data_IF_372509172172
#
_entry.id   IF_372509172172
#
_cell.length_a   1.000
_cell.length_b   1.000
_cell.length_c   1.000
_cell.angle_alpha   90.00
_cell.angle_beta   90.00
_cell.angle_gamma   90.00
#
_symmetry.space_group_name_H-M   'P 1'
#
loop_
_entity.id
_entity.type
_entity.pdbx_description
1 polymer ?
#
# COMPACT_ATOMS: atom_id res chain seq x y z
N UNK A 1 41.91 3.45 -1.88
CA UNK A 1 40.44 2.60 -1.58
C UNK A 1 39.94 4.12 -0.65
N UNK A 2 39.00 4.24 -1.18
CA UNK A 2 38.01 5.08 -0.48
C UNK A 2 37.33 4.45 1.02
N UNK A 3 37.78 3.98 1.71
CA UNK A 3 36.67 4.32 3.02
C UNK A 3 35.52 4.54 2.99
N UNK A 4 34.53 5.10 2.00
CA UNK A 4 33.50 6.27 2.01
C UNK A 4 32.36 5.22 2.82
N UNK A 5 32.36 4.61 3.31
CA UNK A 5 31.30 3.73 4.10
C UNK A 5 29.79 3.41 3.89
N UNK A 6 29.96 3.49 2.44
CA UNK A 6 28.83 2.86 1.95
C UNK A 6 29.48 0.98 2.08
N UNK A 7 28.23 0.73 2.25
CA UNK A 7 27.72 -0.77 2.12
C UNK A 7 27.06 -1.31 1.28
N UNK A 8 27.78 -1.60 -0.51
CA UNK A 8 26.70 -2.41 -1.27
C UNK A 8 26.02 -3.58 -0.55
N UNK A 9 24.80 -3.63 -0.83
CA UNK A 9 23.96 -4.49 -0.85
C UNK A 9 23.61 -5.89 -1.51
N UNK A 10 24.23 -6.33 -2.26
CA UNK A 10 24.14 -7.60 -3.42
C UNK A 10 22.44 -8.24 -3.00
N UNK A 11 21.56 -8.39 -3.94
CA UNK A 11 20.62 -9.05 -3.63
C UNK A 11 20.34 -9.83 -4.59
N UNK A 12 20.64 -11.17 -4.15
CA UNK A 12 20.56 -12.22 -5.07
C UNK A 12 19.00 -13.68 -4.94
N UNK A 13 18.99 -14.03 -5.87
CA UNK A 13 17.77 -15.22 -6.00
C UNK A 13 16.13 -15.09 -5.89
N UNK A 14 15.50 -14.20 -6.23
CA UNK A 14 14.29 -13.71 -6.29
C UNK A 14 13.65 -14.38 -7.33
N UNK A 15 13.21 -15.55 -6.89
CA UNK A 15 12.94 -16.92 -8.85
C UNK A 15 11.60 -16.90 -8.95
N UNK A 16 11.16 -15.98 -7.79
CA UNK A 16 9.34 -15.56 -8.21
C UNK A 16 9.09 -14.29 -9.06
N UNK A 17 10.10 -13.06 -9.31
CA UNK A 17 9.86 -11.86 -9.76
C UNK A 17 11.43 -12.13 -10.95
N UNK A 18 10.05 -12.14 -11.77
CA UNK A 18 10.86 -11.62 -13.02
C UNK A 18 11.22 -9.98 -13.48
N UNK A 19 12.51 -9.70 -13.16
CA UNK A 19 13.20 -8.04 -13.07
C UNK A 19 12.94 -7.77 -14.25
N UNK A 20 12.27 -7.58 -15.15
CA UNK A 20 12.24 -7.36 -16.66
C UNK A 20 12.08 -5.46 -17.00
N UNK A 21 11.99 -4.87 -17.92
CA UNK A 21 11.57 -3.61 -18.03
C UNK A 21 9.98 -3.18 -17.79
N UNK A 22 9.64 -4.19 -17.17
CA UNK A 22 8.00 -3.92 -16.63
C UNK A 22 8.08 -4.23 -15.23
N UNK A 23 9.32 -4.00 -14.92
CA UNK A 23 8.66 -4.08 -12.99
C UNK A 23 9.13 -2.86 -12.61
N UNK A 24 8.54 -2.03 -11.88
CA UNK A 24 9.58 -1.24 -10.78
C UNK A 24 9.81 -2.04 -9.82
N UNK A 25 10.58 -1.12 -9.08
CA UNK A 25 11.27 -1.82 -7.55
C UNK A 25 11.54 -0.76 -6.75
N UNK A 26 11.03 -0.82 -5.51
CA UNK A 26 10.99 0.17 -4.16
C UNK A 26 11.41 -0.40 -3.40
N UNK A 27 12.12 0.73 -2.16
CA UNK A 27 12.50 0.48 -1.01
C UNK A 27 12.18 1.20 0.05
N UNK A 28 12.06 0.47 1.38
CA UNK A 28 11.79 1.15 2.52
C UNK A 28 12.33 1.13 3.31
N UNK A 29 13.77 1.40 4.27
CA UNK A 29 14.58 1.03 5.22
C UNK A 29 13.49 1.63 6.18
N UNK A 30 13.56 0.22 7.59
CA UNK A 30 13.00 0.28 8.76
C UNK A 30 13.67 -0.41 9.88
N UNK A 31 14.38 0.56 10.83
CA UNK A 31 15.14 0.23 11.89
C UNK A 31 16.13 -1.51 11.53
N UNK A 32 15.81 -2.11 11.80
CA UNK A 32 16.36 -3.58 11.24
C UNK A 32 15.96 -4.25 10.31
N UNK A 33 15.05 -3.89 9.12
CA UNK A 33 15.02 -4.12 8.17
C UNK A 33 14.57 -3.52 6.80
N UNK A 34 14.87 -3.79 5.91
CA UNK A 34 14.32 -3.35 4.31
C UNK A 34 13.55 -3.81 3.81
N UNK A 35 12.20 -3.20 3.25
CA UNK A 35 10.91 -3.71 2.73
C UNK A 35 11.51 -3.71 1.47
N UNK A 36 11.19 -4.83 0.39
CA UNK A 36 11.30 -4.36 -1.36
C UNK A 36 10.00 -4.48 -1.30
N UNK A 37 9.53 -3.69 -2.50
CA UNK A 37 8.15 -3.70 -3.29
C UNK A 37 9.04 -4.23 -4.72
N UNK A 38 8.10 -5.19 -5.62
CA UNK A 38 8.81 -5.18 -6.72
C UNK A 38 6.90 -5.58 -7.50
N UNK A 39 6.55 -4.27 -7.94
CA UNK A 39 5.54 -4.04 -8.66
C UNK A 39 5.39 -4.31 -10.04
N UNK A 40 4.78 -5.52 -11.08
CA UNK A 40 4.85 -5.97 -12.08
C UNK A 40 4.01 -4.94 -12.76
N UNK A 41 3.88 -4.90 -14.13
CA UNK A 41 2.81 -3.76 -15.12
C UNK A 41 1.29 -4.89 -14.88
N UNK A 42 0.65 -4.43 -15.28
CA UNK A 42 -0.63 -5.29 -15.29
C UNK A 42 -0.72 -6.21 -16.66
N UNK A 43 -1.19 -7.23 -16.72
CA UNK A 43 -1.01 -8.61 -17.48
C UNK A 43 -2.19 -8.61 -17.73
N UNK A 44 -2.19 -8.43 -18.99
CA UNK A 44 -3.50 -8.96 -19.78
C UNK A 44 -3.14 -10.25 -20.77
N UNK A 45 -4.71 -11.35 -20.85
CA UNK A 45 -4.06 -12.33 -21.77
C UNK A 45 -4.25 -11.95 -23.03
N UNK A 46 -4.51 -13.03 -24.08
CA UNK A 46 -3.94 -12.78 -25.49
C UNK A 46 -5.71 -12.34 -26.01
N UNK A 47 -6.64 -12.20 -25.34
CA UNK A 47 -7.72 -11.92 -25.52
C UNK A 47 -8.17 -10.10 -25.19
N UNK A 48 -6.79 -9.74 -24.41
CA UNK A 48 -7.14 -8.58 -23.32
C UNK A 48 -7.80 -8.20 -22.34
N UNK A 49 -8.16 -9.45 -21.80
CA UNK A 49 -8.39 -9.78 -20.64
C UNK A 49 -7.66 -9.30 -19.77
N UNK A 50 -7.60 -8.35 -18.34
CA UNK A 50 -6.72 -8.53 -17.38
C UNK A 50 -6.90 -9.35 -16.64
N UNK A 51 -5.99 -10.51 -16.48
CA UNK A 51 -5.54 -11.28 -15.95
C UNK A 51 -5.05 -10.78 -14.26
N UNK A 52 -4.09 -9.97 -14.06
CA UNK A 52 -3.76 -9.51 -12.68
C UNK A 52 -3.63 -7.91 -12.89
N UNK A 53 -4.47 -7.67 -12.23
CA UNK A 53 -3.78 -6.10 -12.14
C UNK A 53 -2.56 -5.96 -10.73
N UNK A 54 -1.15 -5.26 -11.52
CA UNK A 54 -0.39 -4.74 -10.78
C UNK A 54 -0.06 -5.85 -9.50
N UNK A 55 0.19 -7.06 -9.85
CA UNK A 55 0.86 -7.88 -8.96
C UNK A 55 2.20 -7.50 -7.83
N UNK A 56 1.87 -7.12 -6.96
CA UNK A 56 2.90 -6.52 -5.87
C UNK A 56 3.21 -7.75 -5.33
N UNK A 57 4.58 -7.59 -5.28
CA UNK A 57 5.88 -8.79 -4.02
C UNK A 57 6.79 -8.23 -3.35
N UNK A 58 6.49 -8.62 -2.00
CA UNK A 58 7.08 -8.21 -1.01
C UNK A 58 7.87 -9.14 -0.60
N UNK A 59 9.01 -8.70 -0.32
CA UNK A 59 10.35 -9.55 0.34
C UNK A 59 10.86 -8.35 1.43
N UNK A 60 10.99 -8.77 2.80
CA UNK A 60 11.84 -8.66 3.83
C UNK A 60 12.96 -8.98 4.28
N UNK A 61 14.22 -8.20 4.00
CA UNK A 61 15.28 -8.19 4.26
C UNK A 61 15.63 -7.86 5.95
N UNK A 62 16.31 -9.18 6.70
CA UNK A 62 16.49 -8.48 7.88
C UNK A 62 17.95 -8.47 7.81
N UNK A 63 18.35 -7.29 8.63
CA UNK A 63 19.40 -6.22 8.51
C UNK A 63 20.21 -7.17 9.93
N UNK A 64 19.69 -7.64 10.65
CA UNK A 64 20.15 -8.76 12.24
C UNK A 64 20.89 -9.53 11.47
N UNK A 65 20.34 -10.41 10.69
CA UNK A 65 20.89 -11.83 10.43
C UNK A 65 21.34 -12.00 9.06
N UNK A 66 20.79 -10.80 8.22
CA UNK A 66 21.07 -10.59 6.74
C UNK A 66 19.83 -12.07 6.60
N UNK A 67 19.01 -12.29 6.20
CA UNK A 67 18.22 -13.15 5.84
C UNK A 67 16.83 -12.25 5.27
N UNK A 68 16.42 -13.23 3.44
CA UNK A 68 15.10 -12.31 3.15
C UNK A 68 14.56 -13.31 3.15
N UNK A 69 13.09 -12.82 3.45
CA UNK A 69 11.67 -13.66 3.45
C UNK A 69 10.95 -13.03 2.08
N UNK A 70 10.10 -14.26 1.74
CA UNK A 70 9.25 -13.61 0.51
C UNK A 70 8.04 -13.44 1.34
N UNK A 71 7.19 -12.49 1.11
CA UNK A 71 5.71 -12.35 1.51
C UNK A 71 5.08 -13.86 1.22
N UNK A 72 4.13 -14.51 1.76
CA UNK A 72 3.13 -15.84 1.26
C UNK A 72 2.28 -15.15 0.48
N UNK A 73 1.37 -15.52 -0.32
CA UNK A 73 0.48 -15.69 -1.79
C UNK A 73 -0.86 -14.37 -0.72
N UNK A 74 -0.54 -15.06 0.14
CA UNK A 74 -2.10 -14.75 1.35
C UNK A 74 -1.89 -13.22 1.32
N UNK A 75 -0.33 -13.26 1.84
CA UNK A 75 0.08 -11.53 2.53
C UNK A 75 0.22 -10.56 1.28
N UNK A 76 0.67 -10.72 0.09
CA UNK A 76 0.95 -10.19 -0.67
C UNK A 76 -0.61 -10.02 -1.44
N UNK A 77 -1.55 -10.88 -1.54
CA UNK A 77 -2.71 -10.14 -1.70
C UNK A 77 -3.54 -9.69 -0.87
N UNK A 78 -3.55 -9.69 0.61
CA UNK A 78 -4.04 -8.68 1.26
C UNK A 78 -3.36 -7.58 1.29
N UNK A 79 -1.98 -7.41 1.35
CA UNK A 79 -1.20 -6.25 0.83
C UNK A 79 -1.69 -5.12 -0.41
N UNK A 80 -1.93 -5.96 -1.58
CA UNK A 80 -2.29 -5.41 -2.51
C UNK A 80 -3.89 -4.81 -1.93
N UNK A 81 -5.07 -5.62 -1.47
CA UNK A 81 -6.03 -5.17 -1.06
C UNK A 81 -6.39 -4.16 -0.63
N UNK A 82 -5.12 -3.82 0.71
CA UNK A 82 -5.21 -2.99 1.22
C UNK A 82 -5.16 -1.32 0.43
N UNK A 83 -3.90 -1.32 0.04
CA UNK A 83 -3.14 -0.47 -1.18
C UNK A 83 -4.55 0.03 -1.89
N UNK A 84 -4.97 -1.12 -2.62
CA UNK A 84 -5.99 -0.78 -3.70
C UNK A 84 -7.34 0.23 -3.06
N UNK A 85 -7.84 -0.52 -1.90
CA UNK A 85 -8.82 -0.25 -1.08
C UNK A 85 -8.51 1.38 -0.59
N UNK A 86 -7.18 1.42 0.20
CA UNK A 86 -7.01 2.69 0.71
C UNK A 86 -6.84 3.82 -0.10
N UNK A 87 -6.36 3.67 -1.14
CA UNK A 87 -6.13 4.81 -2.67
C UNK A 87 -8.00 4.72 -2.82
N UNK A 88 -8.61 3.72 -3.48
CA UNK A 88 -9.73 4.00 -4.45
C UNK A 88 -10.37 4.78 -3.20
N UNK A 89 -11.00 4.27 -1.67
CA UNK A 89 -11.58 5.15 -0.80
C UNK A 89 -11.51 6.33 -0.60
N UNK A 90 -9.73 6.93 -0.63
CA UNK A 90 -9.24 8.53 -0.48
C UNK A 90 -9.66 9.20 -1.39
N UNK A 91 -9.78 8.14 -3.12
CA UNK A 91 -10.30 9.03 -4.19
C UNK A 91 -11.56 9.33 -3.83
N UNK A 92 -12.60 8.45 -3.64
CA UNK A 92 -14.28 8.60 -3.28
C UNK A 92 -14.21 9.88 -2.22
N UNK A 93 -13.59 9.81 -1.00
CA UNK A 93 -13.98 10.21 0.20
C UNK A 93 -13.74 11.73 -0.18
N UNK A 94 -12.15 12.23 -0.95
CA UNK A 94 -11.77 13.26 -1.59
C UNK A 94 -12.97 14.14 -2.55
N UNK A 95 -13.11 12.89 -3.31
CA UNK A 95 -13.90 13.47 -4.37
C UNK A 95 -15.55 13.59 -4.37
N UNK A 96 -16.05 13.73 -2.91
CA UNK A 96 -17.37 13.55 -2.45
C UNK A 96 -18.35 12.26 -2.73
N UNK A 97 -17.45 11.58 -3.68
CA UNK A 97 -18.09 10.43 -4.12
C UNK A 97 -18.87 9.22 -3.04
N UNK A 98 -19.75 9.49 -2.02
CA UNK A 98 -20.47 8.52 -1.51
C UNK A 98 -20.76 7.04 -1.89
N UNK A 99 -21.09 6.62 -2.95
CA UNK A 99 -21.24 5.56 -3.50
C UNK A 99 -20.48 5.09 -3.55
N UNK A 100 -19.20 5.76 -3.90
CA UNK A 100 -17.84 4.87 -3.94
C UNK A 100 -17.22 4.75 -2.35
N UNK A 101 -17.24 5.90 -1.42
CA UNK A 101 -16.63 5.79 -0.24
C UNK A 101 -17.36 4.05 0.55
N UNK A 102 -18.47 3.94 0.21
CA UNK A 102 -19.91 2.95 0.47
C UNK A 102 -18.96 1.54 0.11
N UNK A 103 -18.34 1.59 -1.00
CA UNK A 103 -18.08 0.30 -1.75
C UNK A 103 -17.10 -0.13 -0.68
N UNK A 104 -16.44 0.39 0.30
CA UNK A 104 -15.09 0.04 0.70
C UNK A 104 -15.53 -0.19 2.10
N UNK A 105 -16.43 0.08 2.48
CA UNK A 105 -16.93 -0.10 3.69
C UNK A 105 -17.55 -0.83 4.77
N UNK A 106 -16.98 -1.76 5.64
CA UNK A 106 -17.82 -2.67 6.18
C UNK A 106 -19.55 -2.61 6.53
N UNK A 107 -20.34 -3.60 6.39
CA UNK A 107 -21.44 -3.47 7.02
C UNK A 107 -21.64 -3.04 8.27
N UNK A 108 -21.56 -1.94 8.78
CA UNK A 108 -21.48 -1.51 9.99
C UNK A 108 -20.90 0.22 10.07
N UNK A 109 -20.15 0.50 9.30
CA UNK A 109 -19.47 2.29 9.14
C UNK A 109 -20.25 3.28 8.50
N UNK A 110 -20.61 4.36 9.41
CA UNK A 110 -21.53 5.17 8.14
C UNK A 110 -20.44 5.87 6.98
N UNK A 111 -21.04 6.11 5.86
CA UNK A 111 -20.16 6.54 4.87
C UNK A 111 -20.40 8.01 5.34
N UNK A 112 -19.23 8.43 4.79
CA UNK A 112 -19.33 9.80 4.96
C UNK A 112 -18.17 10.64 3.93
N UNK A 113 -18.25 11.63 3.44
CA UNK A 113 -17.30 12.42 2.27
C UNK A 113 -16.63 13.42 3.12
N UNK A 114 -15.21 13.83 2.64
CA UNK A 114 -15.03 15.07 2.96
C UNK A 114 -15.72 16.38 2.77
N UNK A 115 -15.78 17.41 3.45
CA UNK A 115 -16.11 18.18 3.07
C UNK A 115 -16.55 19.12 1.74
N UNK A 116 -15.41 19.25 0.99
CA UNK A 116 -15.09 19.63 0.00
C UNK A 116 -14.71 19.08 -0.80
N UNK A 117 -14.62 19.05 -2.26
CA UNK A 117 -13.82 18.35 -3.52
C UNK A 117 -12.17 18.60 -3.50
N UNK A 118 -11.44 18.07 -3.21
CA UNK A 118 -10.21 18.39 -2.88
C UNK A 118 -9.38 17.65 -4.18
N UNK A 119 -9.98 16.21 -4.55
CA UNK A 119 -9.06 15.57 -5.48
C UNK A 119 -9.07 16.11 -6.67
N UNK A 120 -8.24 16.39 -7.29
CA UNK A 120 -7.38 16.50 -8.68
C UNK A 120 -6.56 15.28 -9.36
N UNK A 121 -6.27 15.27 -10.10
CA UNK A 121 -5.36 14.54 -10.79
C UNK A 121 -4.02 14.78 -10.67
N UNK A 122 -3.49 15.94 -10.19
CA UNK A 122 -2.23 16.15 -9.62
C UNK A 122 -2.07 16.17 -8.06
N UNK A 123 -3.25 15.73 -7.39
CA UNK A 123 -2.81 15.83 -5.87
C UNK A 123 -1.68 14.98 -5.30
N UNK A 124 -1.10 15.57 -4.06
CA UNK A 124 -0.07 14.95 -4.09
C UNK A 124 -1.17 14.34 -2.13
N UNK A 125 -1.24 12.99 -2.82
CA UNK A 125 -1.86 11.99 -2.11
C UNK A 125 -0.91 10.89 -1.50
N UNK A 126 -0.25 10.46 -0.44
CA UNK A 126 0.43 9.42 -0.34
C UNK A 126 0.59 8.66 0.81
N UNK A 127 0.09 7.06 0.22
CA UNK A 127 -0.41 5.84 1.32
C UNK A 127 1.07 5.52 2.39
N UNK A 128 0.91 6.12 3.67
CA UNK A 128 2.01 5.78 4.23
C UNK A 128 1.30 4.45 5.92
N UNK A 129 2.00 3.31 4.99
CA UNK A 129 1.48 2.19 5.28
C UNK A 129 2.97 0.68 5.69
N UNK A 130 3.09 -0.08 6.29
CA UNK A 130 3.86 -1.05 6.45
C UNK A 130 3.34 -2.19 5.89
N UNK A 131 3.48 -2.95 4.46
CA UNK A 131 2.70 -4.39 4.61
C UNK A 131 3.74 -5.07 5.28
N UNK A 132 4.70 -4.94 6.63
CA UNK A 132 4.87 -6.13 7.39
C UNK A 132 4.55 -6.14 8.45
N UNK A 133 3.32 -4.73 8.72
CA UNK A 133 1.97 -5.08 9.66
C UNK A 133 0.90 -6.14 9.68
N UNK A 134 1.29 -6.97 8.08
CA UNK A 134 -0.04 -7.77 7.74
C UNK A 134 1.36 -9.10 8.61
N UNK A 135 2.23 -9.17 8.69
CA UNK A 135 3.33 -10.47 9.12
C UNK A 135 2.71 -10.35 10.97
N UNK A 136 1.88 -9.50 11.91
CA UNK A 136 2.19 -9.30 13.04
C UNK A 136 0.57 -9.12 13.61
N UNK A 137 -0.61 -8.54 12.38
CA UNK A 137 -1.85 -8.58 12.57
C UNK A 137 -2.50 -9.39 11.67
N UNK A 138 -3.45 -10.58 12.75
CA UNK A 138 -4.21 -11.14 11.40
C UNK A 138 -5.61 -10.80 10.70
N UNK A 139 -6.28 -10.05 11.61
CA UNK A 139 -7.16 -9.75 11.01
C UNK A 139 -7.44 -7.63 11.55
N UNK A 140 -6.32 -7.31 11.32
CA UNK A 140 -6.60 -5.61 11.88
C UNK A 140 -5.39 -4.86 11.13
N UNK A 141 -6.07 -3.83 10.85
CA UNK A 141 -4.51 -2.97 10.05
C UNK A 141 -5.06 -1.64 10.14
N UNK A 142 -4.26 -0.63 10.60
CA UNK A 142 -4.40 0.90 10.42
C UNK A 142 -3.17 1.65 9.33
N UNK A 143 -3.56 2.02 8.89
CA UNK A 143 -2.76 2.98 7.63
C UNK A 143 -3.09 3.93 7.34
N UNK A 144 -2.33 5.23 7.13
CA UNK A 144 -2.25 6.29 6.71
C UNK A 144 -2.62 6.80 5.26
N UNK A 145 -3.28 8.32 4.94
CA UNK A 145 -3.32 8.68 3.99
C UNK A 145 -2.55 9.87 3.91
N UNK A 146 -1.71 10.06 3.86
CA UNK A 146 -0.68 11.63 4.07
C UNK A 146 -1.31 12.71 2.58
N UNK A 147 -1.73 13.88 2.82
CA UNK A 147 -2.17 14.67 1.88
C UNK A 147 -1.92 16.05 2.31
N UNK A 148 -1.93 16.64 1.25
CA UNK A 148 -1.17 18.42 1.35
C UNK A 148 -2.64 19.31 1.17
N UNK A 149 -2.69 20.47 1.96
CA UNK A 149 -3.92 21.11 1.21
C UNK A 149 -3.51 22.48 0.41
N UNK A 150 -4.37 22.93 -0.39
CA UNK A 150 -3.57 24.26 -1.22
C UNK A 150 -3.31 25.47 -0.37
N UNK A 151 -1.88 25.88 -0.30
CA UNK A 151 -2.08 27.16 0.93
C UNK A 151 -1.92 26.41 2.42
N UNK A 152 -0.95 25.10 2.99
CA UNK A 152 -0.91 24.85 3.84
C UNK A 152 0.49 24.32 3.90
N UNK A 153 1.39 24.35 4.61
CA UNK A 153 2.94 24.48 5.14
C UNK A 153 2.49 22.69 5.60
N UNK A 154 1.55 22.86 6.21
CA UNK A 154 1.47 21.05 6.90
C UNK A 154 0.57 20.21 6.24
N UNK A 155 1.25 18.88 6.32
CA UNK A 155 0.72 17.89 6.14
C UNK A 155 -0.89 17.55 7.14
N UNK A 156 -1.75 16.79 6.29
CA UNK A 156 -2.91 16.59 7.34
C UNK A 156 -2.93 14.88 6.90
N UNK A 157 -4.08 14.24 7.79
CA UNK A 157 -3.34 12.55 7.48
C UNK A 157 -4.88 11.84 7.54
N UNK A 158 -5.42 10.88 6.87
CA UNK A 158 -6.61 10.27 6.55
C UNK A 158 -6.46 9.27 7.06
N UNK A 159 -6.81 8.62 8.49
CA UNK A 159 -6.62 7.35 9.12
C UNK A 159 -7.48 6.28 8.52
N UNK A 160 -7.31 5.10 8.63
CA UNK A 160 -8.00 4.33 7.94
C UNK A 160 -7.79 3.04 8.88
N UNK A 161 -9.03 2.73 9.71
CA UNK A 161 -8.72 1.19 10.29
C UNK A 161 -9.58 -0.05 9.31
N UNK A 162 -8.60 -1.11 9.10
CA UNK A 162 -9.07 -1.95 8.32
C UNK A 162 -9.46 -3.63 9.28
N UNK A 163 -10.32 -4.11 8.54
CA UNK A 163 -10.82 -5.66 9.29
C UNK A 163 -10.92 -6.68 8.28
N UNK A 164 -10.41 -7.79 8.32
CA UNK A 164 -10.71 -8.73 7.61
C UNK A 164 -11.41 -9.79 8.13
N UNK A 165 -12.71 -9.71 7.15
CA UNK A 165 -13.82 -10.77 7.58
C UNK A 165 -13.48 -11.77 6.38
N UNK A 166 -13.83 -13.01 6.33
CA UNK A 166 -13.63 -14.18 5.99
C UNK A 166 -12.71 -14.27 4.33
N UNK A 167 -11.31 -13.50 4.26
CA UNK A 167 -10.18 -13.10 3.64
C UNK A 167 -10.87 -12.11 2.84
N UNK A 168 -11.63 -11.18 3.30
CA UNK A 168 -11.97 -9.42 2.32
C UNK A 168 -11.25 -8.43 3.34
N UNK A 169 -10.49 -8.05 3.08
CA UNK A 169 -10.56 -6.47 3.70
C UNK A 169 -11.70 -5.37 3.41
N UNK A 170 -12.25 -4.68 4.74
CA UNK A 170 -13.14 -3.59 4.42
C UNK A 170 -12.54 -2.51 5.77
N UNK A 171 -12.81 -1.31 5.09
CA UNK A 171 -12.54 -0.51 6.45
C UNK A 171 -13.87 -0.23 7.22
N UNK A 172 -13.08 -0.24 8.46
CA UNK A 172 -14.41 -0.70 9.64
C UNK A 172 -14.25 1.13 10.53
N UNK A 173 -13.54 1.85 10.19
CA UNK A 173 -13.28 3.44 10.67
C UNK A 173 -12.43 3.84 10.03
N UNK A 174 -12.72 5.44 10.10
CA UNK A 174 -11.87 5.94 9.45
C UNK A 174 -12.11 7.71 9.91
N UNK A 175 -11.04 8.64 9.64
CA UNK A 175 -11.08 9.81 10.40
C UNK A 175 -10.32 10.44 9.63
N UNK A 176 -10.12 12.09 10.15
CA UNK A 176 -8.62 12.93 9.91
C UNK A 176 -8.25 13.09 11.20
N UNK A 177 -6.92 13.19 11.61
CA UNK A 177 -6.22 13.84 12.47
C UNK A 177 -5.15 14.98 11.81
N UNK A 178 -4.76 15.88 12.70
CA UNK A 178 -4.51 17.19 12.41
C UNK A 178 -3.17 17.88 13.21
#
# INVERSE_FOLDING_TARGET
MALDGTQDTIICGLPEIDISGSTSVSSAFRNDCIIFKFQQMSQYDENGVLESPYPSYYYKLNLLNNTMTAFSDKQNSDANQIEDIAEKFAQAYFSKDLTGVSAYLDDGTEPETYAENIWTDSSDFRLKWTPEIILSSENAISVQIEFALPGNDSYDYLDLSFSSNSGQWKINSFGLEK
#
